data_IF_352497307037
#
_entry.id   IF_352497307037
#
_cell.length_a   1.000
_cell.length_b   1.000
_cell.length_c   1.000
_cell.angle_alpha   90.00
_cell.angle_beta   90.00
_cell.angle_gamma   90.00
#
_symmetry.space_group_name_H-M   'P 1'
#
loop_
_entity.id
_entity.type
_entity.pdbx_description
1 polymer ?
#
# COMPACT_ATOMS: atom_id res chain seq x y z
N UNK A 1 -15.79 -2.97 12.31
CA UNK A 1 -15.48 -1.42 12.92
C UNK A 1 -15.42 -0.73 11.57
N UNK A 2 -16.45 0.26 11.15
CA UNK A 2 -16.02 0.90 10.20
C UNK A 2 -14.54 2.04 10.05
N UNK A 3 -14.44 2.56 8.76
CA UNK A 3 -12.82 3.31 8.65
C UNK A 3 -13.40 4.34 8.51
N UNK A 4 -13.02 5.61 8.97
CA UNK A 4 -12.72 6.74 8.06
C UNK A 4 -11.90 7.20 7.19
N UNK A 5 -12.16 8.48 6.68
CA UNK A 5 -10.95 8.73 5.97
C UNK A 5 -9.73 9.22 6.18
N UNK A 6 -10.00 10.15 7.27
CA UNK A 6 -8.83 10.59 8.29
C UNK A 6 -7.98 9.06 8.86
N UNK A 7 -8.74 8.06 9.08
CA UNK A 7 -8.31 7.26 10.01
C UNK A 7 -7.00 6.43 8.62
N UNK A 8 -7.81 6.44 7.09
CA UNK A 8 -6.83 5.82 5.71
C UNK A 8 -5.99 7.21 6.30
N UNK A 9 -5.83 8.01 6.09
CA UNK A 9 -4.96 9.04 5.52
C UNK A 9 -3.88 9.19 6.83
N UNK A 10 -4.27 8.76 8.17
CA UNK A 10 -3.13 8.47 8.89
C UNK A 10 -2.32 7.25 9.07
N UNK A 11 -3.35 6.34 8.11
CA UNK A 11 -2.47 4.72 7.73
C UNK A 11 -1.68 4.86 6.83
N UNK A 12 -1.67 5.84 5.74
CA UNK A 12 -0.59 6.31 4.78
C UNK A 12 0.06 7.15 5.52
N UNK A 13 0.29 7.97 6.01
CA UNK A 13 1.22 8.80 6.85
C UNK A 13 2.13 8.29 7.55
N UNK A 14 1.55 7.02 8.53
CA UNK A 14 2.48 6.41 9.36
C UNK A 14 3.42 5.21 8.11
N UNK A 15 2.68 4.86 7.03
CA UNK A 15 3.60 3.91 6.29
C UNK A 15 4.99 4.76 5.64
N UNK A 16 4.23 5.98 4.87
CA UNK A 16 5.57 7.04 4.65
C UNK A 16 6.35 6.87 5.41
N UNK A 17 5.91 6.91 6.97
CA UNK A 17 6.88 7.55 8.57
C UNK A 17 7.85 6.56 8.36
N UNK A 18 7.69 5.60 8.23
CA UNK A 18 8.29 4.16 8.20
C UNK A 18 8.64 3.86 6.96
N UNK A 19 8.69 4.43 5.71
CA UNK A 19 9.36 4.04 4.70
C UNK A 19 10.62 5.40 4.84
N UNK A 20 10.49 6.27 5.07
CA UNK A 20 11.06 7.42 5.49
C UNK A 20 12.64 6.73 6.63
N UNK A 21 12.16 6.23 7.47
CA UNK A 21 13.26 5.97 8.64
C UNK A 21 13.54 4.36 8.24
N UNK A 22 13.59 3.90 6.91
CA UNK A 22 14.16 2.90 6.63
C UNK A 22 13.79 1.43 7.40
N UNK A 23 12.75 1.40 8.68
CA UNK A 23 11.77 0.36 8.86
C UNK A 23 10.87 -0.41 8.40
N UNK A 24 10.95 -0.56 7.12
CA UNK A 24 9.59 -1.40 6.56
C UNK A 24 10.28 -2.82 6.64
N UNK A 25 11.12 -3.03 7.53
CA UNK A 25 11.65 -4.85 7.79
C UNK A 25 11.03 -5.02 9.55
N UNK A 26 11.05 -3.50 9.83
CA UNK A 26 10.88 -4.12 11.78
C UNK A 26 9.67 -4.32 11.65
N UNK A 27 9.50 -5.12 13.10
CA UNK A 27 8.41 -5.53 13.73
C UNK A 27 7.69 -4.30 13.77
N UNK A 28 6.13 -4.69 13.73
CA UNK A 28 4.98 -3.40 14.10
C UNK A 28 4.97 -3.29 15.92
N UNK A 29 5.20 -4.57 16.39
CA UNK A 29 5.62 -4.01 17.86
C UNK A 29 6.93 -2.90 18.55
N UNK A 30 7.89 -2.49 17.29
CA UNK A 30 9.24 -2.11 17.58
C UNK A 30 8.83 -0.63 17.58
N UNK A 31 8.25 -0.65 16.67
CA UNK A 31 7.56 0.10 15.43
C UNK A 31 6.92 1.74 16.82
N UNK A 32 6.14 0.81 17.45
CA UNK A 32 5.30 1.51 19.13
C UNK A 32 6.04 1.24 20.39
N UNK A 33 7.21 0.51 20.52
CA UNK A 33 7.79 0.49 21.47
C UNK A 33 8.02 1.66 22.36
N UNK A 34 7.68 1.53 23.55
CA UNK A 34 7.82 2.99 24.81
C UNK A 34 8.79 2.43 25.32
N UNK A 35 9.53 1.90 25.37
CA UNK A 35 10.89 2.11 25.80
C UNK A 35 12.28 2.56 25.45
N UNK A 36 12.02 3.24 24.70
CA UNK A 36 12.60 4.75 24.02
C UNK A 36 13.31 4.09 22.65
N UNK A 37 12.63 3.03 22.01
CA UNK A 37 13.33 2.33 20.90
C UNK A 37 11.99 2.89 19.84
N UNK A 38 11.30 2.69 20.28
CA UNK A 38 9.64 3.23 19.58
C UNK A 38 9.70 4.71 18.66
N UNK A 39 9.09 4.92 17.48
CA UNK A 39 8.86 6.22 17.35
C UNK A 39 7.11 6.94 17.78
N UNK A 40 7.88 7.89 18.43
CA UNK A 40 6.89 8.40 19.42
C UNK A 40 5.50 8.95 17.99
N UNK A 41 5.66 9.31 17.39
CA UNK A 41 4.42 9.44 16.08
C UNK A 41 3.47 8.70 15.77
N UNK A 42 3.90 7.45 15.71
CA UNK A 42 3.12 6.05 15.78
C UNK A 42 2.36 5.25 16.80
N UNK A 43 2.33 6.15 18.02
CA UNK A 43 1.91 6.22 19.34
C UNK A 43 0.95 7.15 19.19
N UNK A 44 1.47 8.15 19.07
CA UNK A 44 0.60 9.37 18.78
C UNK A 44 -0.42 9.49 17.96
N UNK A 45 -0.34 8.78 16.53
CA UNK A 45 -1.04 8.89 15.92
C UNK A 45 -2.53 7.68 15.74
N UNK A 46 -1.77 6.32 15.92
CA UNK A 46 -2.81 5.25 15.84
C UNK A 46 -2.59 3.81 16.72
N UNK A 47 -3.60 3.27 17.23
CA UNK A 47 -2.93 1.81 17.65
C UNK A 47 -2.60 1.25 17.12
N UNK A 48 -1.49 0.06 17.67
CA UNK A 48 -0.85 -0.68 16.88
C UNK A 48 -1.61 -1.97 16.26
N UNK A 49 -2.66 -1.97 17.27
CA UNK A 49 -3.88 -3.36 16.97
C UNK A 49 -5.04 -2.41 15.80
N UNK A 50 -5.02 -1.42 15.89
CA UNK A 50 -5.75 -0.72 15.23
C UNK A 50 -5.08 -0.67 13.78
N UNK A 51 -3.76 -0.35 13.58
CA UNK A 51 -3.36 -0.36 12.10
C UNK A 51 -3.10 -1.63 11.70
N UNK A 52 -2.94 -2.79 12.53
CA UNK A 52 -2.73 -3.71 12.11
C UNK A 52 -4.01 -4.58 11.09
N UNK A 53 -5.03 -3.97 12.27
CA UNK A 53 -6.63 -4.63 12.10
C UNK A 53 -6.71 -3.47 10.39
N UNK A 54 -6.73 -2.47 9.81
CA UNK A 54 -6.77 -1.90 8.91
C UNK A 54 -6.12 -2.76 7.64
N UNK A 55 -4.77 -2.56 8.10
CA UNK A 55 -4.16 -3.13 7.25
C UNK A 55 -4.35 -4.76 6.48
N UNK A 56 -4.84 -5.61 7.25
CA UNK A 56 -5.42 -7.02 6.76
C UNK A 56 -7.29 -6.81 6.63
N UNK A 57 -7.42 -5.50 6.75
CA UNK A 57 -8.89 -5.27 6.28
C UNK A 57 -9.54 -4.79 4.79
N UNK A 58 -8.26 -3.98 4.50
CA UNK A 58 -7.87 -2.89 3.50
C UNK A 58 -8.07 -4.16 1.95
N UNK A 59 -9.21 -3.01 1.28
CA UNK A 59 -9.43 -3.73 -0.02
C UNK A 59 -10.01 -2.63 -0.94
N UNK A 60 -9.47 -2.71 -2.46
CA UNK A 60 -9.86 -2.18 -3.52
C UNK A 60 -10.67 -2.21 -4.52
N UNK A 61 -11.41 -3.27 -4.53
CA UNK A 61 -12.61 -3.67 -5.30
C UNK A 61 -13.69 -4.20 -4.67
N UNK A 62 -14.88 -4.29 -5.42
CA UNK A 62 -16.17 -4.42 -4.70
C UNK A 62 -16.24 -6.20 -5.21
N UNK A 63 -17.05 -6.25 -3.72
CA UNK A 63 -16.99 -8.18 -3.59
C UNK A 63 -18.13 -8.68 -4.29
N UNK A 64 -18.82 -7.86 -4.32
CA UNK A 64 -19.99 -8.02 -5.55
C UNK A 64 -19.64 -8.79 -7.20
N UNK A 65 -18.92 -8.15 -7.78
CA UNK A 65 -18.66 -8.08 -9.02
C UNK A 65 -17.11 -8.65 -9.34
N UNK A 66 -16.26 -9.38 -7.98
CA UNK A 66 -15.30 -9.36 -8.14
C UNK A 66 -14.99 -10.83 -8.62
N UNK A 67 -15.99 -11.81 -8.40
CA UNK A 67 -15.91 -13.30 -9.17
C UNK A 67 -16.03 -13.11 -10.64
N UNK A 68 -16.39 -11.66 -11.65
CA UNK A 68 -16.26 -12.33 -12.93
C UNK A 68 -15.50 -10.94 -13.55
N UNK A 69 -15.27 -10.01 -12.74
CA UNK A 69 -13.79 -9.19 -13.14
C UNK A 69 -12.59 -10.00 -13.34
N UNK A 70 -12.16 -11.17 -11.70
CA UNK A 70 -11.06 -11.67 -11.79
C UNK A 70 -10.77 -12.97 -12.92
N UNK A 71 -12.24 -13.53 -13.68
CA UNK A 71 -11.99 -13.92 -14.77
C UNK A 71 -11.33 -13.20 -15.84
N UNK A 72 -11.35 -12.18 -16.30
CA UNK A 72 -11.32 -11.26 -17.24
C UNK A 72 -9.30 -10.48 -17.09
N UNK A 73 -9.25 -10.21 -16.23
CA UNK A 73 -8.42 -9.18 -15.07
C UNK A 73 -7.73 -9.48 -13.86
N UNK A 74 -7.10 -10.42 -14.08
CA UNK A 74 -6.06 -10.44 -12.78
C UNK A 74 -5.48 -10.08 -11.95
N UNK A 75 -5.62 -8.48 -12.44
CA UNK A 75 -5.29 -7.63 -11.23
C UNK A 75 -6.84 -6.24 -10.95
N UNK A 76 -7.55 -7.20 -11.11
CA UNK A 76 -8.77 -6.40 -10.78
C UNK A 76 -9.22 -6.21 -9.68
N UNK A 77 -7.98 -6.41 -8.74
CA UNK A 77 -8.82 -6.41 -6.98
C UNK A 77 -7.82 -5.24 -6.94
N UNK A 78 -7.33 -4.13 -7.95
CA UNK A 78 -6.81 -2.81 -7.35
C UNK A 78 -6.52 -2.32 -8.37
N UNK A 79 -7.41 -2.31 -9.63
CA UNK A 79 -7.29 -1.75 -11.23
C UNK A 79 -8.05 -0.32 -10.58
N UNK A 80 -9.07 -0.44 -9.94
CA UNK A 80 -9.90 0.96 -9.71
C UNK A 80 -9.12 1.75 -8.93
N UNK A 81 -8.46 1.44 -8.53
CA UNK A 81 -6.85 2.72 -7.82
C UNK A 81 -5.85 3.00 -8.32
N UNK A 82 -5.59 1.87 -9.55
CA UNK A 82 -4.22 2.19 -10.18
C UNK A 82 -4.27 2.51 -11.47
N UNK A 83 -4.96 2.36 -11.99
CA UNK A 83 -5.84 3.14 -13.56
C UNK A 83 -5.39 4.90 -13.08
N UNK A 84 -6.67 5.28 -11.97
CA UNK A 84 -6.55 6.64 -11.80
C UNK A 84 -5.29 7.32 -11.05
N UNK A 85 -4.18 6.33 -10.54
CA UNK A 85 -2.97 6.44 -10.28
C UNK A 85 -1.91 6.72 -11.42
N UNK A 86 -2.05 6.37 -11.89
CA UNK A 86 -1.21 5.79 -13.41
C UNK A 86 -1.80 7.20 -14.24
N UNK A 87 -3.03 7.60 -14.61
CA UNK A 87 -3.37 8.71 -15.52
C UNK A 87 -3.10 10.17 -14.56
N UNK A 88 -3.01 9.89 -13.27
CA UNK A 88 -2.77 11.38 -12.40
C UNK A 88 -0.92 11.05 -12.84
N UNK A 89 -0.05 10.42 -13.00
CA UNK A 89 1.54 10.85 -12.87
C UNK A 89 1.43 11.34 -13.82
N UNK A 90 0.45 10.89 -15.40
CA UNK A 90 0.80 11.30 -16.74
C UNK A 90 0.47 12.36 -16.64
N UNK A 91 -0.49 12.93 -16.10
CA UNK A 91 -1.28 14.42 -16.34
C UNK A 91 -0.11 15.25 -15.63
N UNK A 92 0.14 14.65 -14.48
CA UNK A 92 1.63 15.90 -13.49
C UNK A 92 2.81 15.92 -14.36
N UNK A 93 3.11 15.55 -15.10
CA UNK A 93 4.22 15.66 -15.87
C UNK A 93 4.48 15.25 -17.23
N UNK A 94 4.73 16.56 -18.39
CA UNK A 94 5.08 15.87 -19.45
C UNK A 94 6.88 15.79 -19.77
N UNK A 95 7.14 14.55 -20.31
CA UNK A 95 8.57 14.30 -20.45
C UNK A 95 9.26 15.03 -21.52
N UNK A 96 10.82 14.87 -21.44
CA UNK A 96 11.16 15.70 -22.44
C UNK A 96 12.29 14.58 -23.13
N UNK A 97 12.81 14.64 -24.45
CA UNK A 97 13.05 14.09 -25.10
C UNK A 97 13.60 12.99 -25.22
N UNK A 98 14.68 12.35 -23.82
CA UNK A 98 15.31 11.26 -23.50
C UNK A 98 14.73 10.47 -22.42
N UNK A 99 13.54 9.73 -22.98
CA UNK A 99 13.23 8.70 -21.61
C UNK A 99 13.21 7.41 -21.99
N UNK A 100 13.18 6.27 -20.71
CA UNK A 100 13.46 5.07 -20.91
C UNK A 100 12.85 4.07 -20.77
N UNK A 101 12.31 3.24 -21.17
CA UNK A 101 11.50 2.18 -21.24
C UNK A 101 12.30 0.76 -20.45
N UNK A 102 12.00 0.58 -19.20
CA UNK A 102 12.39 -0.61 -18.33
C UNK A 102 11.75 -1.48 -17.67
N UNK A 103 11.77 -2.59 -16.97
CA UNK A 103 10.79 -3.25 -16.29
C UNK A 103 11.12 -3.34 -14.95
N UNK A 104 10.20 -3.35 -13.35
CA UNK A 104 10.75 -3.23 -12.28
C UNK A 104 10.02 -4.51 -12.04
N UNK A 105 10.21 -5.07 -11.10
CA UNK A 105 10.49 -5.86 -10.95
C UNK A 105 9.49 -6.22 -8.90
N UNK A 106 8.23 -6.26 -8.47
CA UNK A 106 7.92 -5.93 -7.15
C UNK A 106 8.25 -7.55 -6.28
N UNK A 107 8.86 -7.32 -5.12
CA UNK A 107 9.42 -8.74 -4.43
C UNK A 107 7.96 -9.04 -4.00
N UNK A 108 7.49 -10.17 -4.01
CA UNK A 108 6.70 -10.71 -3.71
C UNK A 108 6.23 -12.42 -3.53
N UNK A 109 6.78 -12.82 -2.15
CA UNK A 109 6.75 -14.48 -1.67
C UNK A 109 5.38 -14.86 -1.97
N UNK A 110 4.18 -14.63 -1.50
CA UNK A 110 2.94 -15.20 -1.57
C UNK A 110 1.81 -16.08 -2.96
N UNK A 111 1.10 -16.20 -3.00
CA UNK A 111 0.26 -16.57 -3.83
C UNK A 111 -0.39 -15.37 -4.89
N UNK A 112 0.33 -15.87 -6.26
CA UNK A 112 -0.27 -14.87 -7.04
C UNK A 112 -0.35 -15.06 -8.44
N UNK A 113 -0.89 -14.85 -9.08
CA UNK A 113 -1.44 -15.59 -10.53
C UNK A 113 -0.43 -15.48 -11.80
N UNK A 114 0.10 -14.24 -11.90
CA UNK A 114 1.12 -13.40 -12.60
C UNK A 114 2.16 -12.93 -11.98
N UNK A 115 2.92 -13.83 -10.28
CA UNK A 115 3.80 -13.67 -10.40
C UNK A 115 5.05 -14.35 -11.01
N UNK A 116 6.22 -13.73 -11.86
CA UNK A 116 7.57 -14.15 -12.38
C UNK A 116 8.52 -14.84 -11.65
N UNK A 117 9.51 -15.88 -11.58
CA UNK A 117 10.44 -15.58 -11.72
C UNK A 117 11.94 -15.42 -12.29
N UNK A 118 12.49 -14.67 -12.35
CA UNK A 118 13.63 -14.32 -12.81
C UNK A 118 15.04 -14.21 -12.31
#
# INVERSE_FOLDING_TARGET
LPTTIEELKSLIGLLFLAGTLKSSQQNISDLWSSDGTGVDMFRCTMNPRRFSFLLRALRFDNPNTRAENVKIDKLSKIREVFEPFVESCQAAYNPCEYTTIDEMLEKFRGRCQFRQYL
#
